data_IF_016663754547
#
_entry.id   IF_016663754547
#
_cell.length_a   1.000
_cell.length_b   1.000
_cell.length_c   1.000
_cell.angle_alpha   90.00
_cell.angle_beta   90.00
_cell.angle_gamma   90.00
#
_symmetry.space_group_name_H-M   'P 1'
#
loop_
_entity.id
_entity.type
_entity.pdbx_description
1 polymer ?
#
# COMPACT_ATOMS: atom_id res chain seq x y z
N UNK A 1 18.37 3.54 -9.03
CA UNK A 1 17.64 4.36 -7.45
C UNK A 1 17.37 3.06 -6.71
N UNK A 2 17.41 3.44 -5.48
CA UNK A 2 17.07 2.57 -4.56
C UNK A 2 15.68 2.95 -3.51
N UNK A 3 14.88 2.25 -3.21
CA UNK A 3 13.55 2.60 -2.68
C UNK A 3 13.63 1.90 -1.45
N UNK A 4 13.43 2.28 -0.77
CA UNK A 4 13.02 1.68 1.55
C UNK A 4 11.59 1.93 1.58
N UNK A 5 10.93 0.58 1.51
CA UNK A 5 9.14 0.28 1.69
C UNK A 5 9.10 -0.03 3.00
N UNK A 6 8.80 0.84 4.14
CA UNK A 6 8.18 0.56 5.41
C UNK A 6 6.69 0.28 5.42
N UNK A 7 6.45 -0.87 5.86
CA UNK A 7 4.90 -1.45 5.22
C UNK A 7 4.18 -1.73 6.59
N UNK A 8 3.58 -1.48 7.13
CA UNK A 8 2.26 -1.81 8.12
C UNK A 8 2.44 -3.13 8.84
N UNK A 9 2.30 -4.48 7.64
CA UNK A 9 2.45 -5.25 8.04
C UNK A 9 2.53 -6.57 7.08
N UNK A 10 3.08 -7.87 7.22
CA UNK A 10 3.15 -9.03 6.23
C UNK A 10 2.55 -8.85 5.01
N UNK A 11 1.14 -8.82 4.79
CA UNK A 11 0.31 -8.81 3.85
C UNK A 11 0.78 -7.93 2.88
N UNK A 12 0.94 -6.79 3.65
CA UNK A 12 1.41 -5.35 2.15
C UNK A 12 2.77 -5.79 2.18
N UNK A 13 3.74 -6.40 2.33
CA UNK A 13 4.86 -6.86 2.10
C UNK A 13 4.77 -7.56 0.71
N UNK A 14 3.99 -8.87 0.61
CA UNK A 14 3.52 -10.21 0.31
C UNK A 14 3.11 -9.55 -1.22
N UNK A 15 2.16 -8.58 -0.71
CA UNK A 15 1.44 -7.98 -2.35
C UNK A 15 2.70 -6.74 -2.91
N UNK A 16 3.47 -6.17 -2.21
CA UNK A 16 4.22 -5.45 -3.35
C UNK A 16 5.00 -5.81 -3.84
N UNK A 17 5.80 -7.07 -3.22
CA UNK A 17 6.42 -7.77 -3.50
C UNK A 17 6.51 -8.30 -5.36
N UNK A 18 5.17 -8.59 -5.50
CA UNK A 18 4.61 -9.12 -6.65
C UNK A 18 4.40 -7.94 -7.68
N UNK A 19 4.50 -6.55 -7.57
CA UNK A 19 4.28 -5.76 -8.51
C UNK A 19 5.11 -4.65 -8.43
N UNK A 20 5.81 -4.37 -7.45
CA UNK A 20 6.89 -3.50 -7.36
C UNK A 20 8.27 -3.41 -8.43
N UNK A 21 8.89 -4.24 -8.60
CA UNK A 21 9.58 -4.88 -10.09
C UNK A 21 9.00 -4.14 -11.34
N UNK A 22 7.89 -4.24 -11.72
CA UNK A 22 6.61 -3.39 -13.00
C UNK A 22 6.57 -2.19 -12.74
N UNK A 23 6.24 -1.47 -11.00
CA UNK A 23 6.12 -0.73 -11.27
C UNK A 23 7.21 0.55 -10.96
N UNK A 24 8.74 0.00 -10.52
CA UNK A 24 10.12 0.94 -10.61
C UNK A 24 10.59 0.74 -12.17
N UNK A 25 10.40 -0.43 -12.45
CA UNK A 25 11.32 -0.72 -13.83
C UNK A 25 12.90 -1.27 -13.20
N UNK A 26 13.22 -2.22 -14.44
CA UNK A 26 14.28 -2.89 -14.01
C UNK A 26 15.70 -2.06 -13.28
N UNK A 27 15.91 -0.88 -13.59
CA UNK A 27 17.00 -0.43 -13.53
C UNK A 27 17.11 0.02 -11.82
N UNK A 28 15.89 0.08 -11.10
CA UNK A 28 15.82 0.14 -9.76
C UNK A 28 15.57 -0.70 -8.85
N UNK A 29 16.20 -0.97 -7.58
CA UNK A 29 16.07 -1.88 -6.55
C UNK A 29 15.32 -1.54 -5.47
N UNK A 30 15.00 -1.99 -4.45
CA UNK A 30 14.29 -1.49 -3.45
C UNK A 30 13.85 -2.84 -2.48
N UNK A 31 14.00 -2.52 -0.75
CA UNK A 31 13.64 -3.60 0.29
C UNK A 31 12.73 -3.19 0.67
N UNK A 32 12.01 -3.91 1.11
CA UNK A 32 10.91 -3.88 2.00
C UNK A 32 10.77 -4.56 3.27
N UNK A 33 10.12 -3.56 4.25
CA UNK A 33 10.36 -3.76 5.64
C UNK A 33 9.22 -3.27 6.18
N UNK A 34 8.38 -5.16 6.20
CA UNK A 34 7.15 -5.07 7.17
C UNK A 34 7.51 -4.67 8.71
N UNK A 35 6.40 -4.58 9.03
CA UNK A 35 6.02 -4.05 10.50
C UNK A 35 4.92 -5.29 11.20
N UNK A 36 4.69 -5.30 12.93
CA UNK A 36 3.36 -5.91 12.92
C UNK A 36 2.31 -5.03 13.86
N UNK A 37 1.90 -4.34 12.27
CA UNK A 37 0.54 -3.04 12.39
C UNK A 37 1.22 -2.01 12.69
N UNK A 38 0.21 -1.00 12.40
CA UNK A 38 0.43 0.54 12.28
C UNK A 38 1.07 1.04 13.70
N UNK A 39 1.05 0.15 14.90
CA UNK A 39 1.33 0.98 16.24
C UNK A 39 3.08 1.07 16.38
N UNK A 40 3.13 -0.79 15.67
CA UNK A 40 4.63 -1.18 15.59
C UNK A 40 5.51 0.18 14.40
N UNK A 41 4.53 -0.04 13.75
CA UNK A 41 5.15 0.90 12.69
C UNK A 41 5.33 2.31 12.89
N UNK A 42 4.46 2.92 13.14
CA UNK A 42 4.33 4.22 14.15
C UNK A 42 5.24 4.70 15.22
N UNK A 43 5.63 3.40 15.88
CA UNK A 43 6.61 3.56 17.22
C UNK A 43 8.19 3.46 16.77
N UNK A 44 8.30 3.10 15.79
CA UNK A 44 9.68 2.83 15.36
C UNK A 44 10.10 3.82 14.29
N UNK A 45 9.35 4.59 13.11
CA UNK A 45 9.50 5.05 12.19
C UNK A 45 10.08 6.41 12.66
N UNK A 46 9.88 7.01 13.93
CA UNK A 46 10.79 7.84 13.66
C UNK A 46 12.44 8.28 14.15
N UNK A 47 12.50 7.01 14.63
CA UNK A 47 13.69 6.39 15.02
C UNK A 47 14.31 6.06 13.88
N UNK A 48 13.78 5.29 12.59
CA UNK A 48 14.58 4.99 11.62
C UNK A 48 14.49 6.00 11.13
N UNK A 49 13.80 7.26 10.62
CA UNK A 49 13.73 8.25 9.83
C UNK A 49 14.92 8.62 10.30
N UNK A 50 15.53 9.27 11.52
CA UNK A 50 16.58 10.11 12.36
C UNK A 50 17.68 8.94 12.00
N UNK A 51 18.07 7.20 11.75
CA UNK A 51 18.75 6.87 11.09
C UNK A 51 19.05 6.92 9.88
N UNK A 52 18.04 7.24 9.00
CA UNK A 52 18.05 7.62 7.50
C UNK A 52 18.86 8.81 7.47
N UNK A 53 18.37 9.88 7.83
CA UNK A 53 18.77 11.44 8.06
C UNK A 53 20.45 11.18 8.16
N UNK A 54 20.97 10.41 8.73
CA UNK A 54 22.91 10.47 8.67
C UNK A 54 23.34 10.18 7.72
N UNK A 55 22.80 9.01 6.53
CA UNK A 55 23.68 7.97 5.62
C UNK A 55 23.00 8.27 4.39
N UNK A 56 21.13 8.07 4.26
CA UNK A 56 21.08 8.08 2.80
C UNK A 56 21.28 8.56 1.92
N UNK A 57 21.88 7.95 0.78
CA UNK A 57 22.21 8.60 -0.50
C UNK A 57 21.52 9.50 -1.24
N UNK A 58 22.20 9.98 -1.74
CA UNK A 58 21.11 10.83 -3.10
C UNK A 58 19.76 10.50 -3.56
N UNK A 59 20.92 9.30 -4.39
CA UNK A 59 19.93 8.33 -5.29
C UNK A 59 18.80 7.64 -4.42
N UNK A 60 18.41 7.67 -3.23
CA UNK A 60 17.63 6.86 -2.43
C UNK A 60 16.32 7.59 -1.68
N UNK A 61 15.51 6.73 -1.70
CA UNK A 61 14.07 7.39 -1.54
C UNK A 61 13.31 6.15 -0.44
N UNK A 62 12.20 6.72 0.46
CA UNK A 62 12.00 5.92 1.56
C UNK A 62 10.23 6.65 1.34
N UNK A 63 9.74 4.85 0.89
CA UNK A 63 7.97 5.15 0.53
C UNK A 63 7.87 4.35 2.10
N UNK A 64 6.57 5.05 2.84
CA UNK A 64 5.91 4.91 3.94
C UNK A 64 4.57 4.43 3.68
N UNK A 65 3.98 3.40 3.90
CA UNK A 65 2.58 2.83 3.43
C UNK A 65 1.80 2.12 4.43
N UNK A 66 0.62 3.07 5.30
CA UNK A 66 0.08 2.28 6.35
C UNK A 66 -1.38 2.54 5.96
N UNK A 67 -2.01 1.66 6.53
CA UNK A 67 -3.58 1.52 6.42
C UNK A 67 -4.40 2.48 6.85
N UNK A 68 -5.77 2.81 6.50
CA UNK A 68 -6.24 4.24 6.93
C UNK A 68 -6.78 3.58 8.16
N UNK A 69 -7.47 2.61 8.26
CA UNK A 69 -8.25 1.66 9.31
C UNK A 69 -9.66 2.79 9.13
N UNK A 70 -10.10 2.91 10.19
CA UNK A 70 -10.85 3.90 11.14
C UNK A 70 -10.35 5.29 10.87
N UNK A 71 -9.25 5.59 11.14
CA UNK A 71 -8.58 6.91 11.07
C UNK A 71 -8.90 8.14 10.31
N UNK A 72 -9.47 9.40 10.50
CA UNK A 72 -9.08 10.40 9.30
C UNK A 72 -7.38 10.34 9.03
N UNK A 73 -7.50 10.33 7.57
CA UNK A 73 -6.49 10.29 6.50
C UNK A 73 -5.67 11.41 6.35
N UNK A 74 -6.50 12.55 6.35
CA UNK A 74 -5.55 13.79 6.63
C UNK A 74 -5.02 14.14 7.95
N UNK A 75 -5.55 13.87 8.95
CA UNK A 75 -4.74 13.83 10.35
C UNK A 75 -3.48 12.26 10.50
N UNK A 76 -3.41 11.43 9.89
CA UNK A 76 -2.77 10.22 9.87
C UNK A 76 -1.71 10.95 8.44
N UNK A 77 -1.86 11.55 7.76
CA UNK A 77 -1.00 11.64 6.90
C UNK A 77 -0.29 13.22 7.49
N UNK A 78 -1.19 13.99 7.81
CA UNK A 78 0.01 15.43 8.67
C UNK A 78 0.82 14.46 9.45
N UNK A 79 0.41 13.67 10.48
CA UNK A 79 1.60 12.74 11.79
C UNK A 79 2.42 12.69 10.67
N UNK A 80 2.41 11.50 9.43
CA UNK A 80 3.45 11.18 8.67
C UNK A 80 4.26 11.92 8.05
N UNK A 81 4.14 12.82 7.81
CA UNK A 81 4.90 14.00 7.00
C UNK A 81 5.39 14.97 8.45
N UNK A 82 4.59 15.16 9.64
CA UNK A 82 5.24 15.37 10.85
C UNK A 82 6.42 14.98 10.51
N UNK A 83 6.58 13.26 11.22
CA UNK A 83 7.62 12.47 11.52
C UNK A 83 8.87 12.66 10.51
N UNK A 84 8.81 12.82 9.39
CA UNK A 84 9.68 12.60 8.25
C UNK A 84 10.63 14.34 8.48
N UNK A 85 9.34 15.16 8.49
CA UNK A 85 10.01 16.56 9.00
C UNK A 85 10.67 16.82 10.24
N UNK A 86 10.29 16.30 11.39
CA UNK A 86 11.66 15.99 12.46
C UNK A 86 12.45 15.47 12.60
N UNK A 87 12.68 14.62 11.18
CA UNK A 87 13.94 14.05 11.19
C UNK A 87 14.73 14.54 10.07
N UNK A 88 14.72 15.48 9.78
CA UNK A 88 15.28 16.30 8.27
C UNK A 88 15.43 16.23 7.44
N UNK A 89 14.04 15.01 7.03
CA UNK A 89 14.01 14.88 5.86
C UNK A 89 12.67 15.39 5.19
N UNK A 90 12.62 15.40 3.69
CA UNK A 90 12.03 16.05 3.10
C UNK A 90 10.47 15.29 2.58
N UNK A 91 9.26 16.31 2.25
CA UNK A 91 8.01 15.13 1.66
C UNK A 91 7.78 15.61 0.61
N UNK A 92 6.99 15.54 0.15
CA UNK A 92 5.54 15.89 -1.16
C UNK A 92 5.43 17.21 -0.41
N UNK A 93 5.24 17.41 0.76
CA UNK A 93 3.96 18.21 1.46
C UNK A 93 5.01 19.83 1.42
N UNK A 94 6.66 19.53 1.50
CA UNK A 94 7.54 20.50 1.13
C UNK A 94 8.07 20.57 -0.52
N UNK A 95 7.26 20.36 -1.29
CA UNK A 95 7.32 20.44 -2.59
C UNK A 95 8.40 22.00 -3.24
N UNK A 96 6.95 22.78 -2.52
CA UNK A 96 7.70 24.54 -2.88
C UNK A 96 9.07 25.08 -2.07
N UNK A 97 9.69 24.04 -1.38
CA UNK A 97 11.28 24.28 -0.90
C UNK A 97 11.91 23.48 -1.52
N UNK A 98 13.35 24.29 -1.91
CA UNK A 98 14.31 24.08 -3.02
C UNK A 98 14.99 22.33 -2.22
N UNK A 99 15.27 21.43 -3.35
CA UNK A 99 15.48 20.26 -2.35
C UNK A 99 14.82 19.01 -2.79
N UNK A 100 15.57 17.99 -2.57
CA UNK A 100 15.33 16.03 -3.27
C UNK A 100 14.04 15.67 -2.13
N UNK A 101 13.36 15.09 -2.70
CA UNK A 101 12.10 14.82 -1.46
C UNK A 101 12.44 13.29 -1.75
N UNK A 102 12.98 12.86 0.22
CA UNK A 102 13.32 11.99 0.53
C UNK A 102 12.20 10.95 0.90
N UNK A 103 11.05 11.23 1.48
CA UNK A 103 10.64 10.12 1.98
C UNK A 103 8.88 10.96 1.01
N UNK A 104 8.19 9.39 0.76
CA UNK A 104 6.68 9.66 0.26
C UNK A 104 5.77 8.74 1.61
N UNK A 105 5.19 9.79 1.88
CA UNK A 105 3.83 8.64 2.93
C UNK A 105 2.65 8.46 1.78
N UNK A 106 2.31 6.87 2.22
CA UNK A 106 1.42 6.68 1.14
C UNK A 106 0.20 6.11 2.67
N UNK A 107 -0.82 6.13 2.09
CA UNK A 107 -2.36 5.73 2.92
C UNK A 107 -2.91 4.52 2.03
N UNK A 108 -3.08 3.72 2.22
CA UNK A 108 -4.40 2.47 1.80
C UNK A 108 -5.76 2.93 2.40
N UNK A 109 -6.41 3.53 1.66
CA UNK A 109 -7.78 4.12 2.36
C UNK A 109 -8.58 2.80 2.46
N UNK A 110 -9.47 2.60 3.38
CA UNK A 110 -10.18 1.70 4.59
C UNK A 110 -8.52 0.81 4.74
N UNK A 111 -7.97 -0.14 3.81
CA UNK A 111 -7.04 -1.11 4.44
C UNK A 111 -6.52 -1.41 3.14
N UNK A 112 -5.66 -2.22 3.18
CA UNK A 112 -4.85 -2.99 1.91
C UNK A 112 -5.68 -3.84 0.51
N UNK A 113 -6.79 -4.96 1.33
CA UNK A 113 -7.81 -4.83 0.26
C UNK A 113 -8.30 -4.59 -0.72
N UNK A 114 -9.04 -3.07 -0.02
CA UNK A 114 -9.35 -1.52 -0.76
C UNK A 114 -8.79 -2.05 -2.35
N UNK A 115 -7.45 -2.06 -2.49
CA UNK A 115 -6.85 -1.96 -3.55
C UNK A 115 -6.78 -3.87 -4.50
N UNK A 116 -7.14 -4.43 -3.61
CA UNK A 116 -7.67 -6.23 -5.00
C UNK A 116 -8.96 -5.51 -5.16
N UNK A 117 -9.66 -4.89 -4.44
CA UNK A 117 -11.15 -4.65 -5.07
C UNK A 117 -10.96 -4.06 -6.38
N UNK A 118 -9.86 -3.24 -6.49
CA UNK A 118 -9.80 -2.24 -7.34
C UNK A 118 -9.69 -2.83 -8.78
N UNK A 119 -8.94 -4.04 -8.36
CA UNK A 119 -8.97 -4.70 -9.69
C UNK A 119 -9.42 -6.71 -9.64
N UNK A 120 -10.93 -6.09 -9.78
CA UNK A 120 -11.71 -7.52 -9.45
C UNK A 120 -11.44 -8.63 -10.51
N UNK A 121 -10.81 -8.26 -11.80
CA UNK A 121 -10.42 -9.70 -12.33
C UNK A 121 -8.98 -10.23 -11.79
N UNK A 122 -8.07 -9.40 -11.16
CA UNK A 122 -7.31 -10.13 -10.44
C UNK A 122 -7.76 -10.94 -9.27
N UNK A 123 -8.33 -10.77 -8.80
CA UNK A 123 -9.26 -11.72 -7.89
C UNK A 123 -9.87 -12.42 -8.04
N UNK A 124 -10.67 -12.65 -9.43
CA UNK A 124 -10.84 -13.70 -9.77
C UNK A 124 -9.79 -14.77 -10.66
N UNK A 125 -8.69 -13.98 -11.20
CA UNK A 125 -7.73 -14.90 -11.36
C UNK A 125 -6.79 -15.53 -10.74
N UNK A 126 -6.81 -15.15 -8.97
CA UNK A 126 -5.91 -15.86 -8.01
C UNK A 126 -7.05 -17.09 -7.44
N UNK A 127 -8.29 -16.74 -7.74
CA UNK A 127 -9.80 -17.34 -7.11
C UNK A 127 -10.69 -17.39 -8.07
N UNK A 128 -10.60 -18.57 -9.10
CA UNK A 128 -11.57 -19.04 -10.40
C UNK A 128 -12.91 -18.78 -10.32
N UNK A 129 -13.04 -19.24 -9.09
CA UNK A 129 -14.72 -19.68 -8.57
C UNK A 129 -15.57 -18.58 -7.93
N UNK A 130 -14.94 -17.52 -7.96
CA UNK A 130 -15.51 -15.91 -8.44
C UNK A 130 -16.11 -15.35 -9.43
N UNK A 131 -17.35 -14.44 -8.91
CA UNK A 131 -18.14 -14.59 -10.33
C UNK A 131 -17.45 -13.52 -10.95
N UNK A 132 -17.51 -13.64 -12.47
CA UNK A 132 -16.85 -12.37 -13.33
C UNK A 132 -17.68 -10.69 -13.31
N UNK A 133 -18.81 -11.25 -12.28
CA UNK A 133 -19.48 -9.89 -12.45
C UNK A 133 -19.33 -8.69 -10.79
N UNK A 134 -18.36 -9.58 -10.27
CA UNK A 134 -18.16 -8.50 -8.91
C UNK A 134 -18.06 -7.66 -9.13
N UNK A 135 -17.22 -6.92 -10.08
CA UNK A 135 -17.06 -5.03 -10.59
C UNK A 135 -18.13 -4.62 -10.55
N UNK A 136 -19.62 -5.29 -11.28
CA UNK A 136 -20.62 -4.95 -11.45
C UNK A 136 -21.56 -4.41 -10.25
N UNK A 137 -21.33 -4.97 -8.94
CA UNK A 137 -21.78 -5.16 -7.62
C UNK A 137 -21.62 -3.62 -6.64
N UNK A 138 -22.81 -2.90 -6.70
CA UNK A 138 -22.68 -1.93 -6.52
C UNK A 138 -21.66 -1.55 -4.82
N UNK A 139 -21.54 -2.68 -4.33
CA UNK A 139 -21.01 -2.74 -2.92
C UNK A 139 -19.18 -2.61 -3.16
N UNK A 140 -18.74 -3.04 -4.53
CA UNK A 140 -17.91 -2.99 -4.57
C UNK A 140 -16.81 -2.43 -5.54
N UNK A 141 -17.96 -1.42 -6.15
CA UNK A 141 -17.87 -0.18 -7.25
C UNK A 141 -16.70 0.55 -7.03
N UNK A 142 -16.92 1.27 -5.97
CA UNK A 142 -15.64 2.20 -4.91
C UNK A 142 -14.64 1.67 -4.27
N UNK A 143 -13.50 1.09 -4.31
CA UNK A 143 -12.79 -0.12 -3.22
C UNK A 143 -12.69 0.95 -2.39
N UNK A 144 -12.03 2.01 -2.46
CA UNK A 144 -11.92 2.81 -1.39
C UNK A 144 -12.99 3.06 -0.38
N UNK A 145 -14.30 2.97 -0.99
CA UNK A 145 -15.55 3.68 -0.19
C UNK A 145 -16.42 2.05 0.71
N UNK A 146 -15.54 0.71 0.49
CA UNK A 146 -16.43 -0.74 1.28
C UNK A 146 -16.67 -0.11 2.22
N UNK A 147 -17.90 -0.05 2.81
CA UNK A 147 -17.84 0.23 4.29
C UNK A 147 -17.70 -1.25 5.20
N UNK A 148 -17.41 -1.70 6.56
CA UNK A 148 -17.38 -2.33 7.07
C UNK A 148 -16.23 -3.14 7.04
N UNK A 149 -14.97 -2.63 6.99
CA UNK A 149 -13.99 -3.32 6.55
C UNK A 149 -13.91 -4.04 5.30
N UNK A 150 -12.53 -3.88 4.34
CA UNK A 150 -12.09 -4.34 2.94
C UNK A 150 -12.00 -5.66 3.39
N UNK A 151 -11.29 -6.21 4.72
CA UNK A 151 -10.71 -7.13 4.58
C UNK A 151 -11.87 -8.38 4.83
N UNK A 152 -12.66 -7.69 5.36
CA UNK A 152 -13.66 -8.55 5.90
C UNK A 152 -14.67 -8.90 4.79
N UNK A 153 -14.27 -7.85 3.80
CA UNK A 153 -15.44 -7.99 2.30
C UNK A 153 -14.79 -8.84 1.69
N UNK A 154 -13.51 -8.85 1.55
CA UNK A 154 -12.64 -9.44 0.96
C UNK A 154 -12.62 -11.49 1.18
N UNK A 155 -12.73 -11.68 2.81
CA UNK A 155 -13.14 -12.92 3.23
C UNK A 155 -14.53 -12.86 2.66
N UNK A 156 -15.60 -12.23 2.83
CA UNK A 156 -16.88 -12.79 2.76
C UNK A 156 -17.10 -13.08 0.97
N UNK A 157 -16.42 -12.40 0.20
CA UNK A 157 -16.59 -12.84 -1.09
C UNK A 157 -15.75 -14.25 -1.73
N UNK A 158 -14.76 -14.34 -0.94
CA UNK A 158 -14.08 -15.33 -0.92
C UNK A 158 -14.64 -17.06 -0.10
N UNK A 159 -15.25 -16.39 1.14
CA UNK A 159 -16.12 -17.66 1.41
C UNK A 159 -17.35 -17.99 0.95
N UNK A 160 -17.98 -17.08 0.01
CA UNK A 160 -19.57 -17.41 -0.73
C UNK A 160 -18.90 -17.66 -1.72
N UNK A 161 -17.29 -17.90 -2.60
CA UNK A 161 -17.13 -19.09 -3.55
C UNK A 161 -16.63 -20.07 -3.27
N UNK A 162 -16.58 -20.34 -1.74
CA UNK A 162 -16.02 -21.85 -1.20
C UNK A 162 -14.78 -21.83 -1.10
N UNK A 163 -13.91 -20.56 -0.86
CA UNK A 163 -12.76 -20.60 -0.58
C UNK A 163 -12.74 -20.47 1.22
N UNK A 164 -11.53 -20.62 1.88
CA UNK A 164 -11.25 -19.73 3.19
C UNK A 164 -11.95 -20.19 4.32
N UNK A 165 -12.73 -20.92 4.32
CA UNK A 165 -13.97 -21.01 5.39
C UNK A 165 -13.61 -21.04 6.68
N UNK A 166 -12.62 -20.89 7.40
CA UNK A 166 -12.04 -21.07 8.50
C UNK A 166 -11.26 -19.92 8.47
N UNK A 167 -11.33 -18.42 7.88
CA UNK A 167 -10.77 -17.62 7.91
C UNK A 167 -9.82 -17.30 6.93
N UNK A 168 -9.89 -15.47 6.26
CA UNK A 168 -8.86 -15.42 5.09
C UNK A 168 -7.30 -14.86 5.93
N UNK A 169 -6.63 -16.16 5.04
CA UNK A 169 -5.01 -16.45 5.14
C UNK A 169 -4.32 -14.83 4.22
N UNK A 170 -4.20 -13.93 5.10
CA UNK A 170 -4.07 -12.02 4.06
C UNK A 170 -2.82 -12.15 3.92
N UNK A 171 -2.01 -13.04 4.20
CA UNK A 171 -0.68 -13.04 3.01
C UNK A 171 -0.37 -13.59 2.19
N UNK A 172 -1.18 -15.00 2.38
CA UNK A 172 -1.40 -15.77 1.16
C UNK A 172 -2.01 -15.54 0.08
N UNK A 173 -3.48 -14.15 0.16
CA UNK A 173 -4.97 -13.81 -0.94
C UNK A 173 -4.22 -12.66 -0.98
N UNK A 174 -3.28 -12.08 -0.19
CA UNK A 174 -2.26 -10.71 -1.02
C UNK A 174 -1.83 -11.34 -1.97
N UNK A 175 -0.95 -11.76 -1.59
CA UNK A 175 0.06 -12.24 -2.93
C UNK A 175 -0.23 -13.11 -3.78
N UNK A 176 -1.06 -13.70 -3.91
CA UNK A 176 -1.79 -14.59 -4.90
C UNK A 176 -2.90 -13.42 -5.90
N UNK A 177 -3.62 -12.81 -5.28
CA UNK A 177 -4.33 -11.33 -5.84
C UNK A 177 -3.18 -10.55 -6.61
N UNK A 178 -2.20 -9.91 -5.59
CA UNK A 178 -0.96 -8.71 -6.12
C UNK A 178 -0.34 -9.09 -7.30
N UNK A 179 -0.37 -11.20 -7.51
CA UNK A 179 0.48 -11.40 -8.61
C UNK A 179 -0.33 -11.15 -10.39
N UNK A 180 -1.72 -10.99 -10.28
CA UNK A 180 -2.11 -10.89 -11.40
C UNK A 180 -2.81 -9.34 -11.16
N UNK A 181 -2.36 -8.32 -10.56
CA UNK A 181 -3.20 -6.94 -9.86
C UNK A 181 -2.44 -6.12 -11.43
N UNK A 182 -3.03 -5.98 -12.34
CA UNK A 182 -3.13 -4.39 -13.41
C UNK A 182 -3.03 -3.35 -12.64
N UNK A 183 -1.28 -2.45 -12.88
CA UNK A 183 -1.62 -0.91 -12.09
C UNK A 183 -2.21 -0.13 -13.07
N UNK A 184 -2.56 -0.36 -14.00
CA UNK A 184 -3.11 0.84 -15.18
C UNK A 184 -4.58 0.58 -15.09
N UNK A 185 -5.17 -0.69 -14.63
CA UNK A 185 -6.70 -0.41 -14.73
C UNK A 185 -7.25 -0.79 -13.16
N UNK A 186 -6.13 -0.31 -12.34
CA UNK A 186 -6.97 -0.18 -10.86
C UNK A 186 -7.58 0.37 -10.51
N UNK A 187 -8.80 0.44 -9.60
CA UNK A 187 -9.90 1.58 -9.87
C UNK A 187 -9.89 2.39 -8.48
N UNK A 188 -8.72 1.82 -7.39
CA UNK A 188 -9.03 2.45 -6.04
C UNK A 188 -8.05 3.47 -6.04
N UNK A 189 -8.16 4.83 -5.55
CA UNK A 189 -7.63 5.95 -6.19
C UNK A 189 -6.63 6.01 -5.17
N UNK A 190 -6.96 5.46 -3.96
CA UNK A 190 -5.72 5.24 -2.96
C UNK A 190 -4.61 4.41 -3.67
N UNK A 191 -4.87 3.17 -3.93
CA UNK A 191 -3.55 2.74 -4.95
C UNK A 191 -2.94 3.26 -5.95
N UNK A 192 -4.06 4.25 -6.98
CA UNK A 192 -3.45 4.97 -8.26
C UNK A 192 -2.40 6.12 -7.55
N UNK A 193 -2.65 6.56 -6.68
CA UNK A 193 -2.18 7.62 -5.92
C UNK A 193 -0.90 6.68 -5.15
N UNK A 194 -0.44 5.81 -5.03
CA UNK A 194 0.67 4.86 -4.26
C UNK A 194 1.81 4.92 -5.93
N UNK A 195 0.65 4.04 -6.76
CA UNK A 195 1.96 4.06 -7.88
C UNK A 195 2.18 5.42 -8.42
N UNK A 196 1.45 6.53 -8.76
CA UNK A 196 1.85 7.93 -9.23
C UNK A 196 2.65 8.33 -8.25
N UNK A 197 2.69 8.05 -6.95
CA UNK A 197 3.80 8.69 -6.04
C UNK A 197 4.93 8.23 -6.51
N UNK A 198 5.18 6.68 -6.10
CA UNK A 198 6.25 5.83 -6.57
C UNK A 198 6.67 6.49 -7.68
N UNK A 199 6.49 6.60 -8.88
CA UNK A 199 6.83 6.74 -10.01
C UNK A 199 7.65 7.75 -10.38
N UNK A 200 6.48 9.04 -9.44
CA UNK A 200 7.12 10.61 -9.61
C UNK A 200 8.64 10.69 -8.60
N UNK A 201 8.82 9.37 -8.05
CA UNK A 201 10.43 9.72 -6.88
C UNK A 201 11.13 8.86 -7.84
N UNK A 202 11.14 8.38 -9.55
CA UNK A 202 12.46 7.88 -9.85
C UNK A 202 12.57 9.12 -10.85
#
# INVERSE_FOLDING_TARGET
MHVEFLVEEPSAEAALREFLSSLLGAENTFRIHAHQGKRDLLNSLAGRLRGYSKWLPDDWRIVVLVDRDAEDCRHLKRRLNRLAKDAGLKTRADARSPGIIRVLNRIAIEELEAWFFGDTDAIRAAYPRIPSNLSANARYRDPDAIRGGTWEALERVLQDAGYHKGGLPKIEAARRIAHHLRIENNRSVSFRAFCSGVRSLL
#
